data_IF_700199051330
#
_entry.id   IF_700199051330
#
_cell.length_a   1.000
_cell.length_b   1.000
_cell.length_c   1.000
_cell.angle_alpha   90.00
_cell.angle_beta   90.00
_cell.angle_gamma   90.00
#
_symmetry.space_group_name_H-M   'P 1'
#
loop_
_entity.id
_entity.type
_entity.pdbx_description
1 polymer ?
#
# COMPACT_ATOMS: atom_id res chain seq x y z
N UNK A 1 -61.04 3.05 11.18
CA UNK A 1 -59.91 3.36 11.53
C UNK A 1 -59.61 1.96 12.57
N UNK A 2 -58.71 1.21 11.97
CA UNK A 2 -57.47 0.10 12.84
C UNK A 2 -56.05 -0.32 12.30
N UNK A 3 -55.32 0.68 12.69
CA UNK A 3 -53.96 0.68 12.11
C UNK A 3 -53.58 0.14 14.02
N UNK A 4 -53.11 -0.72 14.14
CA UNK A 4 -52.27 -1.13 15.19
C UNK A 4 -52.05 -2.98 15.07
N UNK A 5 -51.95 -3.85 14.46
CA UNK A 5 -51.93 -5.52 14.68
C UNK A 5 -51.11 -5.63 13.69
N UNK A 6 -49.61 -5.21 13.22
CA UNK A 6 -48.58 -5.65 12.29
C UNK A 6 -47.24 -5.67 13.23
N UNK A 7 -47.16 -4.94 14.58
CA UNK A 7 -45.87 -5.41 14.33
C UNK A 7 -45.68 -6.60 15.88
N UNK A 8 -47.04 -6.57 16.22
CA UNK A 8 -46.46 -8.14 17.83
C UNK A 8 -46.48 -9.32 17.03
N UNK A 9 -46.40 -9.65 15.44
CA UNK A 9 -45.85 -11.00 14.72
C UNK A 9 -44.52 -10.77 14.52
N UNK A 10 -44.13 -9.79 14.47
CA UNK A 10 -42.76 -9.54 13.93
C UNK A 10 -41.52 -10.27 15.30
N UNK A 11 -41.94 -9.65 16.35
CA UNK A 11 -40.60 -10.15 17.73
C UNK A 11 -41.12 -11.76 18.05
N UNK A 12 -41.97 -12.06 17.69
CA UNK A 12 -42.28 -13.73 18.44
C UNK A 12 -41.91 -14.80 17.44
N UNK A 13 -40.93 -14.46 16.61
CA UNK A 13 -40.16 -15.81 15.69
C UNK A 13 -38.90 -15.64 16.58
N UNK A 14 -37.99 -15.87 16.96
CA UNK A 14 -36.86 -16.60 17.86
C UNK A 14 -36.48 -18.06 17.18
N UNK A 15 -35.59 -18.35 16.12
CA UNK A 15 -35.55 -19.66 15.57
C UNK A 15 -35.06 -20.34 16.81
N UNK A 16 -35.60 -21.62 17.18
CA UNK A 16 -34.90 -22.78 17.54
C UNK A 16 -33.97 -22.89 17.24
N UNK A 17 -32.98 -22.81 18.37
CA UNK A 17 -31.50 -23.30 18.05
C UNK A 17 -31.21 -24.83 17.84
N UNK A 18 -30.59 -24.97 16.40
CA UNK A 18 -29.95 -25.94 15.30
C UNK A 18 -29.50 -27.15 16.76
N UNK A 19 -29.53 -27.99 16.47
CA UNK A 19 -28.35 -28.78 17.63
C UNK A 19 -27.04 -29.50 17.02
N UNK A 20 -26.44 -28.57 17.19
CA UNK A 20 -24.41 -29.16 16.40
C UNK A 20 -23.83 -27.92 16.91
N UNK A 21 -24.03 -26.89 17.59
CA UNK A 21 -23.53 -25.74 18.00
C UNK A 21 -22.86 -25.39 19.60
N UNK A 22 -22.81 -26.92 20.10
CA UNK A 22 -21.76 -26.81 21.71
C UNK A 22 -20.49 -26.90 21.29
N UNK A 23 -19.71 -25.77 22.27
CA UNK A 23 -18.55 -25.62 22.36
C UNK A 23 -17.50 -24.41 21.74
N UNK A 24 -18.55 -23.25 21.54
CA UNK A 24 -17.73 -22.18 21.32
C UNK A 24 -16.92 -20.89 22.30
N UNK A 25 -17.86 -20.96 23.37
CA UNK A 25 -18.27 -20.41 24.52
C UNK A 25 -17.53 -19.59 25.37
N UNK A 26 -16.10 -20.58 25.90
CA UNK A 26 -15.10 -20.11 27.23
C UNK A 26 -14.06 -19.61 26.70
N UNK A 27 -13.71 -19.09 25.59
CA UNK A 27 -12.55 -19.08 24.44
C UNK A 27 -12.21 -16.93 24.89
N UNK A 28 -13.31 -16.23 24.79
CA UNK A 28 -13.25 -15.23 25.00
C UNK A 28 -13.69 -14.29 26.45
N UNK A 29 -13.64 -15.21 27.08
CA UNK A 29 -13.47 -14.71 28.41
C UNK A 29 -12.89 -13.45 29.07
N UNK A 30 -12.65 -12.39 29.20
CA UNK A 30 -11.83 -11.79 29.91
C UNK A 30 -11.60 -12.13 31.23
N UNK A 31 -10.29 -12.60 31.66
CA UNK A 31 -9.82 -12.70 33.41
C UNK A 31 -8.85 -11.83 33.72
N UNK A 32 -8.51 -11.49 34.53
CA UNK A 32 -7.29 -10.60 35.56
C UNK A 32 -6.63 -11.89 35.86
N UNK A 33 -5.30 -11.99 35.44
CA UNK A 33 -4.05 -12.29 35.88
C UNK A 33 -3.37 -11.28 36.63
N UNK A 34 -2.38 -12.23 37.44
CA UNK A 34 -1.51 -11.80 38.08
C UNK A 34 -0.10 -11.11 37.05
N UNK A 35 0.35 -10.03 36.69
CA UNK A 35 1.60 -9.93 35.89
C UNK A 35 2.74 -10.63 35.70
N UNK A 36 3.27 -10.73 37.10
CA UNK A 36 4.43 -11.33 37.41
C UNK A 36 3.96 -13.17 36.65
N UNK A 37 2.73 -13.51 36.12
CA UNK A 37 2.71 -15.07 36.15
C UNK A 37 2.64 -14.68 33.98
N UNK A 38 2.98 -13.63 33.56
CA UNK A 38 3.05 -13.07 32.00
C UNK A 38 4.12 -13.61 31.92
N UNK A 39 4.96 -14.14 31.22
CA UNK A 39 6.10 -14.33 29.92
C UNK A 39 5.73 -14.04 28.97
N UNK A 40 6.91 -13.08 28.12
CA UNK A 40 7.43 -12.82 26.67
C UNK A 40 7.39 -14.09 26.12
N UNK A 41 6.94 -14.30 24.84
CA UNK A 41 7.03 -15.64 23.91
C UNK A 41 8.62 -15.12 23.67
N UNK A 42 9.36 -16.23 23.64
CA UNK A 42 10.87 -16.04 22.98
C UNK A 42 10.72 -16.28 21.56
N UNK A 43 9.55 -16.45 20.39
CA UNK A 43 8.91 -16.16 19.10
C UNK A 43 8.75 -15.26 18.91
N UNK A 44 8.68 -13.26 19.35
CA UNK A 44 8.02 -12.17 19.25
C UNK A 44 9.48 -11.39 18.73
N UNK A 45 9.17 -11.28 17.78
CA UNK A 45 10.50 -10.88 16.47
C UNK A 45 10.68 -9.30 16.56
N UNK A 46 10.21 -8.90 17.80
CA UNK A 46 10.06 -6.98 17.76
C UNK A 46 11.43 -6.92 19.24
N UNK A 47 12.42 -6.48 19.20
CA UNK A 47 12.70 -5.90 20.27
C UNK A 47 13.43 -4.98 20.52
N UNK A 48 13.11 -3.67 19.48
CA UNK A 48 12.86 -2.47 19.82
C UNK A 48 11.87 -1.46 19.99
N UNK A 49 11.47 -0.89 20.54
CA UNK A 49 10.40 0.15 21.04
C UNK A 49 10.72 1.20 21.21
N UNK A 50 10.53 1.83 20.32
CA UNK A 50 10.85 3.98 20.64
C UNK A 50 10.67 3.79 21.97
N UNK A 51 11.38 4.70 23.21
CA UNK A 51 11.85 5.45 24.59
C UNK A 51 10.08 6.28 24.54
N UNK A 52 9.93 6.99 23.43
CA UNK A 52 8.72 8.08 24.05
C UNK A 52 7.91 7.75 23.53
N UNK A 53 7.48 6.58 22.72
CA UNK A 53 6.07 6.07 22.62
C UNK A 53 5.71 5.00 23.61
N UNK A 54 6.60 4.51 24.72
CA UNK A 54 6.34 3.90 25.81
C UNK A 54 5.69 4.52 26.73
N UNK A 55 6.66 6.05 27.16
CA UNK A 55 6.07 6.85 27.94
C UNK A 55 4.87 7.12 28.24
N UNK A 56 4.27 7.37 27.07
CA UNK A 56 3.11 8.05 26.72
C UNK A 56 2.09 7.00 26.97
N UNK A 57 2.25 5.74 26.59
CA UNK A 57 1.25 4.47 26.64
C UNK A 57 1.46 3.87 28.51
N UNK A 58 2.04 4.23 28.85
CA UNK A 58 2.46 3.87 30.57
C UNK A 58 1.76 5.12 31.46
N UNK A 59 1.98 6.30 31.12
CA UNK A 59 1.13 7.12 31.67
C UNK A 59 -0.58 6.81 31.58
N UNK A 60 -1.00 7.11 29.80
CA UNK A 60 -2.24 6.15 29.86
C UNK A 60 -2.50 5.19 30.59
N UNK A 61 -1.52 3.60 30.50
CA UNK A 61 -2.00 2.91 32.10
C UNK A 61 -2.22 3.37 33.20
N UNK A 62 -1.54 4.45 33.79
CA UNK A 62 -1.69 4.21 34.95
C UNK A 62 -2.85 4.97 35.45
N UNK A 63 -3.59 6.07 34.31
CA UNK A 63 -4.87 6.74 34.72
C UNK A 63 -6.18 6.02 34.50
N UNK A 64 -5.97 5.02 33.50
CA UNK A 64 -6.80 4.17 32.94
C UNK A 64 -6.81 2.97 32.97
N UNK A 65 -5.86 2.29 33.75
CA UNK A 65 -5.82 0.61 33.03
C UNK A 65 -5.72 0.18 31.74
N UNK A 66 -5.81 -0.93 31.36
CA UNK A 66 -5.32 -2.05 30.14
C UNK A 66 -7.25 -1.90 29.84
N UNK A 67 -7.14 -1.17 28.27
CA UNK A 67 -8.70 -0.84 27.99
C UNK A 67 -8.46 -2.41 27.06
N UNK A 68 -8.02 -2.48 26.21
CA UNK A 68 -7.43 -3.45 25.50
C UNK A 68 -6.95 -4.88 25.52
N UNK A 69 -7.75 -5.93 26.48
CA UNK A 69 -7.16 -7.11 27.25
C UNK A 69 -5.99 -7.96 26.49
N UNK A 70 -4.45 -8.23 27.00
CA UNK A 70 -3.57 -9.04 26.31
C UNK A 70 -3.77 -10.16 26.23
N UNK A 71 -3.55 -10.67 25.00
CA UNK A 71 -3.43 -12.57 24.49
C UNK A 71 -2.86 -13.25 24.90
N UNK A 72 -2.86 -14.23 26.23
CA UNK A 72 -1.52 -14.97 26.25
C UNK A 72 -2.36 -16.78 26.12
N UNK A 73 -1.85 -17.49 26.34
CA UNK A 73 -1.81 -18.99 26.65
C UNK A 73 -1.34 -19.62 27.46
N UNK A 74 -1.96 -20.37 28.08
CA UNK A 74 -1.45 -21.18 29.20
C UNK A 74 -0.41 -22.32 28.77
N UNK A 75 0.59 -22.39 29.37
CA UNK A 75 1.66 -23.39 29.56
C UNK A 75 1.93 -23.98 30.73
N UNK A 76 2.17 -24.55 31.20
CA UNK A 76 2.22 -25.71 32.55
C UNK A 76 2.55 -24.40 33.81
N UNK A 77 1.19 -24.39 33.97
CA UNK A 77 0.58 -23.02 34.71
C UNK A 77 1.04 -21.74 34.94
N UNK A 78 1.85 -21.27 34.31
CA UNK A 78 2.22 -19.68 33.20
C UNK A 78 1.31 -19.45 32.71
N UNK A 79 1.41 -18.18 32.24
CA UNK A 79 0.75 -17.73 30.75
C UNK A 79 1.79 -16.99 30.26
N UNK A 80 1.60 -17.63 28.89
CA UNK A 80 2.89 -16.47 27.32
C UNK A 80 2.12 -15.81 26.75
N UNK A 81 2.83 -14.42 26.59
CA UNK A 81 1.85 -13.32 26.00
C UNK A 81 2.10 -13.76 24.53
N UNK A 82 1.18 -13.93 24.17
CA UNK A 82 0.63 -14.27 22.13
C UNK A 82 0.79 -12.99 21.87
N UNK A 83 -0.17 -11.80 22.45
CA UNK A 83 -0.15 -10.24 21.93
C UNK A 83 -0.05 -9.20 23.01
N UNK A 84 0.26 -7.87 22.68
CA UNK A 84 0.22 -6.92 23.40
C UNK A 84 1.26 -6.67 24.48
N UNK A 85 2.49 -7.22 23.80
CA UNK A 85 4.02 -6.82 24.21
C UNK A 85 4.60 -5.47 24.45
N UNK A 86 3.70 -4.20 23.78
CA UNK A 86 3.70 -3.09 24.78
C UNK A 86 3.28 -2.67 25.54
N UNK A 87 1.58 -3.07 25.43
CA UNK A 87 1.18 -3.00 26.90
C UNK A 87 1.22 -4.11 28.20
N UNK A 88 1.88 -4.86 28.10
CA UNK A 88 3.05 -5.66 29.06
C UNK A 88 3.97 -5.03 29.57
N UNK A 89 4.58 -4.83 28.88
CA UNK A 89 5.84 -4.00 29.19
C UNK A 89 5.27 -2.66 29.91
N UNK A 90 4.64 -1.99 29.56
CA UNK A 90 3.94 -0.52 30.00
C UNK A 90 2.88 -0.68 31.25
N UNK A 91 2.65 -1.83 31.31
CA UNK A 91 2.06 -1.90 32.50
C UNK A 91 2.63 -2.42 33.85
N UNK A 92 4.06 -3.06 33.02
CA UNK A 92 5.07 -3.09 34.21
C UNK A 92 5.61 -2.07 34.91
N UNK A 93 6.13 -1.06 33.91
CA UNK A 93 6.34 0.52 34.51
C UNK A 93 5.94 1.10 35.06
N UNK A 94 4.31 0.65 34.78
CA UNK A 94 3.20 1.91 35.45
C UNK A 94 2.69 1.03 36.66
N UNK A 95 3.39 -0.15 37.16
CA UNK A 95 3.52 -1.28 38.66
C UNK A 95 1.89 -1.92 38.78
N UNK A 96 1.04 -2.37 37.86
CA UNK A 96 0.56 -2.91 37.73
C UNK A 96 0.48 -4.27 38.63
N UNK A 97 -0.44 -4.74 39.30
CA UNK A 97 -0.15 -6.17 40.10
C UNK A 97 -0.54 -6.98 39.11
N UNK A 98 -2.04 -6.80 38.15
CA UNK A 98 -3.16 -7.83 37.69
C UNK A 98 -3.18 -6.85 36.26
N UNK A 99 -3.71 -7.76 34.89
CA UNK A 99 -4.41 -7.50 33.76
C UNK A 99 -5.08 -7.79 33.30
N UNK A 100 -5.93 -7.28 32.46
CA UNK A 100 -6.69 -8.11 31.37
C UNK A 100 -6.57 -9.01 30.72
N UNK A 101 -6.71 -10.33 30.63
CA UNK A 101 -5.89 -10.96 29.67
C UNK A 101 -7.24 -12.18 29.19
N UNK A 102 -7.05 -12.54 27.39
CA UNK A 102 -7.83 -13.53 26.69
C UNK A 102 -6.92 -14.66 26.61
N UNK A 103 -7.22 -15.58 27.62
CA UNK A 103 -6.29 -17.21 27.56
C UNK A 103 -6.81 -17.96 25.88
N UNK A 104 -6.01 -18.09 25.17
CA UNK A 104 -6.40 -19.30 23.79
C UNK A 104 -5.66 -20.16 24.13
N UNK A 105 -6.13 -21.25 24.10
CA UNK A 105 -5.52 -22.30 23.43
C UNK A 105 -5.06 -22.14 22.34
N UNK A 106 -3.39 -21.91 22.34
CA UNK A 106 -2.59 -22.03 20.91
C UNK A 106 -1.59 -22.38 20.92
N UNK A 107 -1.32 -23.76 19.68
CA UNK A 107 0.09 -24.08 19.96
C UNK A 107 1.34 -23.11 19.37
N UNK A 108 2.45 -23.52 19.01
CA UNK A 108 3.81 -22.27 19.00
C UNK A 108 3.53 -21.93 17.58
N UNK A 109 3.08 -23.12 16.79
CA UNK A 109 2.54 -22.35 15.80
C UNK A 109 1.61 -21.52 15.36
N UNK A 110 0.52 -21.67 15.93
CA UNK A 110 -1.00 -20.66 16.04
C UNK A 110 -0.04 -19.34 16.03
N UNK A 111 0.41 -19.39 17.93
CA UNK A 111 1.18 -18.10 18.31
C UNK A 111 2.32 -17.43 17.24
N UNK A 112 3.36 -18.21 16.28
CA UNK A 112 4.01 -17.49 15.09
C UNK A 112 3.05 -16.90 14.05
N UNK A 113 1.96 -17.17 13.80
CA UNK A 113 1.20 -16.99 12.66
C UNK A 113 0.32 -16.18 13.03
N UNK A 114 -0.40 -15.85 14.13
CA UNK A 114 -0.97 -14.74 14.52
C UNK A 114 0.23 -13.22 14.86
N UNK A 115 1.17 -13.69 15.67
CA UNK A 115 2.49 -12.92 15.57
C UNK A 115 2.87 -12.23 14.30
N UNK A 116 2.95 -13.06 13.62
CA UNK A 116 3.00 -12.69 11.63
C UNK A 116 2.14 -11.95 11.09
N UNK A 117 0.92 -11.93 11.55
CA UNK A 117 -0.12 -11.50 10.99
C UNK A 117 -0.78 -10.00 11.78
N UNK A 118 -0.66 -9.88 12.64
CA UNK A 118 -0.43 -9.15 13.30
C UNK A 118 0.99 -7.56 13.00
N UNK A 119 2.07 -8.14 12.79
CA UNK A 119 3.22 -7.46 12.08
C UNK A 119 2.82 -7.32 10.90
N UNK A 120 2.11 -7.74 9.91
CA UNK A 120 1.38 -7.55 8.17
C UNK A 120 1.00 -6.81 8.54
N UNK A 121 -0.25 -6.13 9.51
CA UNK A 121 -0.78 -5.14 9.56
C UNK A 121 -0.86 -3.94 9.96
N UNK A 122 0.51 -3.79 10.08
CA UNK A 122 1.46 -2.62 10.55
C UNK A 122 0.99 -1.42 9.09
N UNK A 123 0.96 -0.19 9.60
CA UNK A 123 0.90 0.38 8.17
C UNK A 123 2.37 1.16 7.98
N UNK A 124 3.40 0.72 8.79
CA UNK A 124 4.88 1.36 7.98
C UNK A 124 5.74 0.43 7.74
N UNK A 125 5.23 -0.92 7.11
CA UNK A 125 5.84 -2.03 6.44
C UNK A 125 6.19 -1.74 4.70
N UNK A 126 7.93 -1.56 4.53
CA UNK A 126 7.83 -1.64 3.32
C UNK A 126 7.10 -2.83 2.37
N UNK A 127 7.39 -2.31 0.97
CA UNK A 127 6.75 -3.47 0.11
C UNK A 127 7.39 -4.93 0.29
N UNK A 128 8.97 -4.52 0.61
CA UNK A 128 9.59 -6.10 0.19
C UNK A 128 9.50 -6.41 1.92
N UNK A 129 9.25 -6.42 2.97
CA UNK A 129 8.86 -6.81 4.21
C UNK A 129 7.53 -6.90 4.05
N UNK A 130 6.08 -6.34 3.38
CA UNK A 130 5.19 -7.29 3.35
C UNK A 130 5.17 -8.31 2.33
N UNK A 131 5.69 -8.34 1.40
CA UNK A 131 6.36 -9.48 0.52
C UNK A 131 6.99 -10.89 1.31
N UNK A 132 8.10 -10.15 1.83
CA UNK A 132 8.36 -11.31 2.67
C UNK A 132 7.45 -11.96 3.66
N UNK A 133 6.91 -11.19 4.45
CA UNK A 133 5.75 -11.81 5.64
C UNK A 133 4.82 -12.78 5.14
N UNK A 134 4.16 -11.80 3.44
CA UNK A 134 3.47 -13.07 3.26
C UNK A 134 3.74 -14.86 2.60
N UNK A 135 5.57 -14.47 1.66
CA UNK A 135 6.01 -15.71 1.71
C UNK A 135 6.28 -16.52 2.79
N UNK A 136 6.51 -16.21 3.74
CA UNK A 136 6.62 -16.94 5.44
C UNK A 136 5.70 -17.39 5.60
N UNK A 137 4.36 -16.94 5.53
CA UNK A 137 2.87 -17.61 5.90
C UNK A 137 2.66 -18.30 5.00
N UNK A 138 3.02 -18.25 3.15
CA UNK A 138 2.87 -19.32 2.77
C UNK A 138 3.93 -20.95 2.38
N UNK A 139 5.07 -20.43 3.09
CA UNK A 139 6.31 -21.49 2.95
C UNK A 139 6.21 -21.74 4.23
N UNK A 140 6.23 -20.86 5.29
CA UNK A 140 6.33 -21.99 6.74
C UNK A 140 4.62 -22.52 7.46
N UNK A 141 3.71 -22.01 6.82
CA UNK A 141 2.64 -22.19 7.58
C UNK A 141 1.52 -22.89 6.17
N UNK A 142 2.38 -23.19 5.33
CA UNK A 142 1.74 -24.06 3.96
C UNK A 142 0.00 -23.43 3.80
N UNK A 143 -0.12 -21.41 3.73
CA UNK A 143 -1.34 -20.87 3.73
C UNK A 143 -1.00 -20.58 2.02
N UNK A 144 -3.08 -21.06 1.84
CA UNK A 144 -2.83 -20.06 0.31
C UNK A 144 -2.81 -18.51 0.17
N UNK A 145 -2.69 -18.13 -1.19
CA UNK A 145 -2.72 -16.91 -0.96
C UNK A 145 -3.59 -16.32 -1.19
N UNK A 146 -5.13 -16.74 -1.10
CA UNK A 146 -6.32 -16.67 -0.68
C UNK A 146 -6.81 -16.62 0.62
N UNK A 147 -6.25 -17.48 1.75
CA UNK A 147 -6.39 -17.62 2.79
C UNK A 147 -5.46 -16.25 3.41
N UNK A 148 -4.18 -15.97 3.11
CA UNK A 148 -3.34 -15.19 3.14
C UNK A 148 -4.36 -13.33 3.52
N UNK A 149 -5.10 -13.22 1.89
CA UNK A 149 -5.59 -12.23 1.94
C UNK A 149 -6.46 -11.74 2.87
N UNK A 150 -7.36 -13.08 2.96
CA UNK A 150 -8.99 -12.95 3.97
C UNK A 150 -7.86 -12.52 5.43
N UNK A 151 -6.76 -13.72 5.65
CA UNK A 151 -6.43 -13.02 7.50
C UNK A 151 -5.83 -11.68 7.42
N UNK A 152 -5.15 -11.22 6.41
CA UNK A 152 -4.53 -9.56 6.62
C UNK A 152 -5.39 -8.66 5.50
N UNK A 153 -6.60 -9.04 4.95
CA UNK A 153 -7.74 -7.98 4.46
C UNK A 153 -7.23 -7.40 3.37
N UNK A 154 -6.80 -7.61 2.56
CA UNK A 154 -5.96 -7.71 1.16
C UNK A 154 -6.58 -8.48 -0.29
N UNK A 155 -6.66 -8.11 -1.21
CA UNK A 155 -7.03 -8.75 -2.17
C UNK A 155 -5.97 -10.32 -2.46
N UNK A 156 -6.61 -11.16 -2.88
CA UNK A 156 -5.49 -12.73 -3.41
C UNK A 156 -4.57 -11.42 -4.85
N UNK A 157 -5.05 -10.74 -5.53
CA UNK A 157 -4.32 -9.97 -6.53
C UNK A 157 -3.09 -9.41 -5.55
N UNK A 158 -3.54 -8.45 -4.58
CA UNK A 158 -3.10 -8.01 -3.94
C UNK A 158 -1.36 -8.64 -3.29
N UNK A 159 -1.83 -9.38 -2.75
CA UNK A 159 -0.80 -10.72 -2.38
C UNK A 159 -0.31 -11.36 -2.91
N UNK A 160 -0.46 -11.84 -4.43
CA UNK A 160 -0.15 -12.40 -5.12
C UNK A 160 1.25 -11.26 -6.08
N UNK A 161 0.80 -10.10 -5.87
CA UNK A 161 1.43 -9.39 -6.51
C UNK A 161 2.85 -8.73 -5.49
N UNK A 162 2.24 -8.53 -4.21
CA UNK A 162 3.53 -8.38 -3.49
C UNK A 162 4.41 -9.86 -3.48
N UNK A 163 4.28 -10.82 -3.69
CA UNK A 163 5.17 -11.82 -3.51
C UNK A 163 5.92 -12.06 -4.21
N UNK A 164 5.46 -11.61 -6.06
CA UNK A 164 6.20 -11.82 -6.99
C UNK A 164 7.16 -10.32 -6.91
N UNK A 165 7.53 -9.91 -6.23
CA UNK A 165 8.53 -8.48 -5.66
C UNK A 165 9.99 -9.29 -5.23
N UNK A 166 9.93 -10.39 -4.41
CA UNK A 166 10.43 -11.26 -4.53
C UNK A 166 11.46 -11.72 -5.33
N UNK A 167 10.75 -12.03 -6.81
CA UNK A 167 11.35 -12.15 -7.82
C UNK A 167 12.37 -10.83 -8.40
N UNK A 168 12.44 -10.38 -7.74
CA UNK A 168 13.20 -9.00 -8.34
C UNK A 168 14.57 -9.29 -8.06
N UNK A 169 15.94 -9.03 -9.17
CA UNK A 169 17.28 -8.44 -8.53
C UNK A 169 17.52 -8.06 -7.46
N UNK A 170 18.44 -8.80 -6.40
CA UNK A 170 18.20 -8.12 -5.53
C UNK A 170 18.87 -6.59 -5.22
N UNK A 171 19.65 -5.86 -6.02
CA UNK A 171 19.30 -4.55 -5.60
C UNK A 171 18.25 -3.41 -6.38
N UNK A 172 17.37 -4.57 -7.27
CA UNK A 172 16.04 -3.43 -7.37
C UNK A 172 15.36 -3.54 -6.31
N UNK A 173 15.50 -4.93 -5.60
CA UNK A 173 14.62 -4.86 -4.09
C UNK A 173 15.07 -3.95 -3.01
N UNK A 174 16.58 -3.41 -3.04
CA UNK A 174 17.03 -2.65 -2.07
C UNK A 174 16.70 -1.02 -2.48
N UNK A 175 16.71 -0.80 -4.27
CA UNK A 175 16.12 0.45 -4.53
C UNK A 175 14.61 0.91 -4.06
N UNK A 176 13.77 -0.46 -4.12
CA UNK A 176 12.55 -0.45 -3.63
C UNK A 176 12.17 -0.07 -2.39
N UNK A 177 13.27 -0.34 -1.56
CA UNK A 177 12.47 -0.53 0.14
C UNK A 177 13.38 0.98 0.43
N UNK A 178 13.84 1.82 -0.57
CA UNK A 178 14.80 2.94 -0.24
C UNK A 178 14.04 4.12 -0.75
N UNK A 179 12.90 4.14 -1.63
CA UNK A 179 11.75 4.48 -2.26
C UNK A 179 12.54 5.08 -3.82
N UNK A 180 13.42 4.81 -3.70
CA UNK A 180 14.27 4.69 -4.95
C UNK A 180 13.38 4.89 -6.44
N UNK A 181 12.85 3.70 -6.62
CA UNK A 181 11.80 3.12 -7.46
C UNK A 181 10.61 3.04 -6.66
N UNK A 182 9.45 3.32 -7.75
CA UNK A 182 7.88 3.12 -6.76
C UNK A 182 7.72 1.29 -7.10
N UNK A 183 6.55 1.05 -6.49
CA UNK A 183 5.90 -0.55 -6.71
C UNK A 183 5.89 -0.36 -8.15
N UNK A 184 5.13 0.97 -8.82
CA UNK A 184 4.56 0.81 -10.06
C UNK A 184 6.12 0.29 -10.92
N UNK A 185 7.39 0.68 -10.93
CA UNK A 185 8.62 0.84 -11.77
C UNK A 185 8.45 -1.12 -11.44
N UNK A 186 9.04 -1.33 -9.99
CA UNK A 186 9.29 -2.65 -9.83
C UNK A 186 7.82 -3.77 -10.72
N UNK A 187 6.63 -3.58 -10.82
CA UNK A 187 5.78 -4.29 -11.43
C UNK A 187 6.21 -4.19 -13.06
N UNK A 188 6.66 -3.09 -13.46
CA UNK A 188 6.98 -3.32 -14.38
C UNK A 188 8.05 -4.44 -15.10
N UNK A 189 9.13 -4.04 -14.05
CA UNK A 189 10.72 -5.15 -14.22
C UNK A 189 10.24 -6.44 -14.41
N UNK A 190 9.18 -6.71 -13.72
CA UNK A 190 8.90 -8.36 -13.51
C UNK A 190 8.63 -8.96 -14.70
N UNK A 191 8.51 -7.89 -15.70
CA UNK A 191 8.24 -8.72 -16.93
C UNK A 191 9.53 -9.29 -17.42
N UNK A 192 10.59 -8.88 -17.12
CA UNK A 192 12.23 -9.09 -17.22
C UNK A 192 12.27 -10.42 -16.92
N UNK A 193 12.47 -11.25 -17.64
CA UNK A 193 13.12 -13.23 -16.75
C UNK A 193 14.66 -12.79 -16.37
N UNK A 194 15.32 -12.09 -17.05
CA UNK A 194 16.78 -11.56 -16.51
C UNK A 194 16.99 -10.86 -15.65
N UNK A 195 17.63 -11.67 -14.26
CA UNK A 195 18.02 -10.65 -13.15
C UNK A 195 18.77 -9.38 -13.56
N UNK A 196 19.59 -9.94 -14.59
CA UNK A 196 20.62 -8.77 -14.59
C UNK A 196 19.72 -7.83 -16.26
N UNK A 197 18.69 -7.95 -16.89
CA UNK A 197 17.74 -7.13 -17.60
C UNK A 197 17.34 -6.02 -16.73
N UNK A 198 16.70 -6.46 -15.28
CA UNK A 198 16.18 -5.91 -14.43
C UNK A 198 16.99 -4.83 -14.04
N UNK A 199 17.94 -5.22 -13.66
CA UNK A 199 18.96 -4.55 -12.69
C UNK A 199 19.82 -3.39 -14.03
N UNK A 200 19.73 -3.17 -15.39
CA UNK A 200 20.32 -2.66 -16.12
C UNK A 200 18.95 -1.95 -16.68
N UNK A 201 17.79 -2.08 -17.14
CA UNK A 201 16.82 -1.04 -16.64
C UNK A 201 16.59 -0.75 -15.57
N UNK A 202 16.47 -1.37 -14.66
CA UNK A 202 16.31 -0.27 -13.30
C UNK A 202 17.26 0.68 -13.20
N UNK A 203 18.79 0.54 -13.33
CA UNK A 203 19.70 1.44 -13.28
C UNK A 203 19.54 2.68 -14.78
N UNK A 204 18.62 2.51 -15.76
CA UNK A 204 18.27 3.61 -16.80
C UNK A 204 17.38 4.67 -16.13
N UNK A 205 16.29 3.65 -15.21
CA UNK A 205 15.01 4.28 -14.88
C UNK A 205 15.92 5.53 -13.37
N UNK A 206 16.72 5.16 -12.97
CA UNK A 206 16.90 6.20 -12.06
C UNK A 206 17.67 7.26 -12.16
N UNK A 207 18.83 6.79 -13.30
CA UNK A 207 19.62 7.61 -14.00
C UNK A 207 18.43 8.97 -15.13
N UNK A 208 17.48 8.33 -15.26
CA UNK A 208 17.06 9.34 -16.19
C UNK A 208 15.61 9.77 -15.64
N UNK A 209 15.41 9.94 -14.02
CA UNK A 209 13.93 9.76 -13.19
C UNK A 209 12.83 9.34 -14.13
N UNK A 210 12.54 8.35 -14.93
CA UNK A 210 11.92 8.11 -15.77
C UNK A 210 10.32 7.43 -14.69
N UNK A 211 9.28 7.96 -15.92
CA UNK A 211 8.00 7.48 -15.12
C UNK A 211 7.78 6.12 -15.68
N UNK A 212 6.76 5.68 -14.37
CA UNK A 212 6.37 3.91 -15.08
C UNK A 212 6.06 3.87 -16.37
N UNK A 213 5.00 4.66 -17.24
CA UNK A 213 5.20 4.81 -18.58
C UNK A 213 6.20 4.74 -19.34
N UNK A 214 7.43 5.54 -18.81
CA UNK A 214 8.60 4.97 -19.84
C UNK A 214 9.45 3.70 -19.69
N UNK A 215 9.62 3.47 -17.85
CA UNK A 215 9.78 2.17 -17.89
C UNK A 215 8.91 1.40 -18.73
N UNK A 216 7.86 1.24 -18.83
CA UNK A 216 7.13 0.00 -19.65
C UNK A 216 7.54 0.39 -21.27
N UNK A 217 7.59 1.37 -21.80
CA UNK A 217 8.44 1.49 -23.09
C UNK A 217 10.24 0.47 -22.91
N UNK A 218 10.72 1.18 -22.61
CA UNK A 218 12.06 0.48 -22.04
C UNK A 218 11.76 -1.09 -22.08
N UNK A 219 10.68 -1.47 -21.03
CA UNK A 219 10.88 -3.16 -20.95
C UNK A 219 10.51 -3.55 -22.22
N UNK A 220 9.76 -2.83 -22.89
CA UNK A 220 9.12 -3.43 -23.95
C UNK A 220 9.89 -3.57 -25.29
N UNK A 221 10.88 -2.71 -25.19
CA UNK A 221 11.94 -2.73 -26.40
C UNK A 221 12.99 -3.64 -25.94
N UNK A 222 13.61 -3.89 -24.76
CA UNK A 222 14.34 -5.40 -24.40
C UNK A 222 13.34 -6.77 -24.60
N UNK A 223 12.08 -6.55 -24.48
CA UNK A 223 11.46 -8.11 -24.82
C UNK A 223 11.30 -8.03 -26.33
N UNK A 224 12.00 -6.76 -27.53
CA UNK A 224 11.86 -7.03 -28.97
C UNK A 224 9.98 -7.10 -28.96
N UNK A 225 9.11 -6.63 -27.96
CA UNK A 225 8.13 -6.00 -28.03
C UNK A 225 7.47 -5.50 -28.78
N UNK A 226 8.30 -3.91 -28.61
CA UNK A 226 8.36 -2.55 -29.04
C UNK A 226 7.95 -2.78 -30.72
N UNK A 227 7.08 -2.70 -30.86
CA UNK A 227 6.28 -2.10 -32.34
C UNK A 227 7.02 -1.27 -32.05
N UNK A 228 7.79 -1.34 -33.98
CA UNK A 228 8.44 -0.36 -34.05
C UNK A 228 7.57 0.41 -34.39
N UNK A 229 7.72 1.69 -33.73
CA UNK A 229 7.16 3.22 -34.06
C UNK A 229 7.29 3.23 -35.03
N UNK A 230 6.04 2.77 -36.12
CA UNK A 230 6.06 3.20 -37.48
C UNK A 230 6.93 4.84 -37.57
N UNK A 231 7.94 5.05 -37.89
CA UNK A 231 8.32 6.37 -38.25
C UNK A 231 6.81 6.49 -39.36
N UNK A 232 6.26 7.15 -38.89
CA UNK A 232 5.73 8.11 -39.93
C UNK A 232 6.73 8.93 -40.61
N UNK A 233 6.68 8.33 -42.19
CA UNK A 233 7.79 8.67 -43.11
C UNK A 233 7.82 10.14 -43.03
N UNK A 234 9.13 10.79 -42.35
CA UNK A 234 9.09 12.25 -42.05
C UNK A 234 8.99 12.77 -43.65
N UNK A 235 7.74 12.60 -44.44
CA UNK A 235 7.67 12.94 -45.48
C UNK A 235 7.90 14.53 -45.12
N UNK A 236 8.94 14.58 -46.09
CA UNK A 236 9.45 16.25 -46.29
C UNK A 236 10.36 16.88 -44.31
N UNK A 237 11.86 17.18 -44.17
CA UNK A 237 12.19 17.74 -43.86
C UNK A 237 12.11 18.88 -44.60
N UNK A 238 11.65 19.73 -45.43
CA UNK A 238 11.62 21.26 -45.82
C UNK A 238 10.22 21.56 -45.06
N UNK A 239 9.52 21.40 -44.56
CA UNK A 239 8.76 22.05 -43.78
C UNK A 239 8.97 22.10 -42.26
N UNK A 240 9.84 21.45 -41.60
CA UNK A 240 10.70 21.71 -40.38
C UNK A 240 10.86 23.30 -39.94
N UNK A 241 11.83 23.16 -40.78
CA UNK A 241 12.57 24.72 -40.93
C UNK A 241 11.41 25.62 -40.97
N UNK A 242 10.68 25.57 -41.81
CA UNK A 242 9.91 26.47 -42.09
C UNK A 242 8.36 26.75 -40.84
N UNK A 243 8.11 25.71 -40.28
CA UNK A 243 7.03 25.78 -39.56
C UNK A 243 7.74 26.41 -37.90
N UNK A 244 9.34 25.65 -37.57
CA UNK A 244 9.79 26.61 -36.27
C UNK A 244 10.26 27.69 -36.87
N UNK A 245 10.59 28.40 -37.77
CA UNK A 245 10.41 29.78 -38.53
C UNK A 245 8.80 30.54 -37.85
N UNK A 246 8.11 29.94 -38.28
CA UNK A 246 6.62 30.74 -37.71
C UNK A 246 5.81 30.56 -36.91
N UNK A 247 6.67 29.76 -35.81
CA UNK A 247 6.23 29.82 -34.56
C UNK A 247 6.87 30.45 -33.97
N UNK A 248 8.78 30.93 -34.02
CA UNK A 248 8.91 31.90 -33.67
C UNK A 248 9.02 33.36 -33.67
N UNK A 249 8.10 33.61 -35.33
CA UNK A 249 7.29 35.00 -35.28
C UNK A 249 6.55 35.04 -34.71
N UNK A 250 5.23 34.03 -34.37
CA UNK A 250 4.16 33.92 -33.66
C UNK A 250 4.43 34.36 -32.69
N UNK A 251 5.68 33.79 -31.67
CA UNK A 251 5.85 34.17 -30.30
C UNK A 251 6.57 35.19 -30.06
N UNK A 252 7.49 35.68 -30.73
CA UNK A 252 7.56 37.47 -31.49
C UNK A 252 6.44 37.93 -31.13
N UNK A 253 5.79 37.87 -32.45
CA UNK A 253 4.44 38.80 -32.05
C UNK A 253 3.51 38.69 -31.31
N UNK A 254 3.30 37.71 -30.56
CA UNK A 254 2.19 37.61 -29.81
C UNK A 254 2.62 37.79 -28.02
N UNK A 255 4.18 37.74 -27.84
CA UNK A 255 4.67 37.79 -27.07
C UNK A 255 4.37 36.85 -25.83
N UNK A 256 4.06 35.96 -26.67
CA UNK A 256 3.40 34.23 -25.61
C UNK A 256 4.10 33.27 -25.77
N UNK A 257 3.79 32.23 -25.23
CA UNK A 257 4.09 30.85 -25.97
C UNK A 257 3.28 30.69 -27.23
N UNK A 258 3.56 30.05 -28.28
CA UNK A 258 2.80 29.36 -29.10
C UNK A 258 3.39 28.21 -29.53
N UNK A 259 2.52 27.01 -29.81
CA UNK A 259 3.10 25.46 -30.22
C UNK A 259 1.84 25.67 -31.32
N UNK A 260 2.39 25.27 -32.60
CA UNK A 260 2.03 24.80 -34.21
C UNK A 260 2.31 23.64 -33.99
N UNK A 261 0.88 22.81 -34.28
CA UNK A 261 0.97 21.30 -34.58
C UNK A 261 0.61 21.25 -36.29
N UNK A 262 1.90 21.14 -37.04
CA UNK A 262 0.98 21.17 -38.09
C UNK A 262 0.97 19.78 -38.53
N UNK A 263 -0.25 19.01 -39.56
CA UNK A 263 -0.57 18.05 -40.12
C UNK A 263 -1.18 17.91 -41.47
N UNK A 264 -1.00 17.11 -42.32
CA UNK A 264 -1.05 17.20 -44.01
C UNK A 264 -2.57 17.68 -44.36
N UNK A 265 -3.57 17.15 -43.53
CA UNK A 265 -4.85 17.87 -43.61
C UNK A 265 -5.73 19.09 -42.95
N UNK A 266 -4.67 18.80 -41.92
CA UNK A 266 -5.34 20.53 -40.76
C UNK A 266 -4.32 20.05 -39.58
N UNK A 267 -4.34 21.73 -39.12
CA UNK A 267 -2.85 22.08 -38.24
C UNK A 267 -3.92 22.48 -37.02
N UNK A 268 -3.45 22.85 -35.99
CA UNK A 268 -3.62 23.28 -34.45
C UNK A 268 -2.76 24.28 -34.13
N UNK A 269 -3.38 25.89 -33.96
CA UNK A 269 -2.14 26.74 -33.30
C UNK A 269 -2.76 26.57 -31.49
N UNK A 270 -1.85 26.61 -31.03
CA UNK A 270 -2.17 26.77 -29.21
C UNK A 270 -1.43 27.87 -28.77
N UNK A 271 -1.66 28.78 -28.35
CA UNK A 271 -1.55 30.26 -27.86
C UNK A 271 -1.67 30.35 -26.13
N UNK A 272 -0.65 30.49 -25.40
CA UNK A 272 -0.86 30.04 -23.78
C UNK A 272 -1.11 31.82 -23.64
N UNK A 273 -2.11 32.11 -22.47
CA UNK A 273 -2.29 33.35 -21.96
C UNK A 273 -2.09 33.20 -20.46
N UNK A 274 -1.91 34.58 -19.91
CA UNK A 274 -2.08 34.29 -18.38
C UNK A 274 -2.85 35.41 -17.64
N UNK A 275 -4.14 34.86 -18.03
CA UNK A 275 -5.35 36.20 -17.48
C UNK A 275 -6.24 36.88 -18.46
N UNK A 276 -7.16 37.50 -18.22
CA UNK A 276 -8.01 37.86 -18.93
C UNK A 276 -7.50 39.22 -20.02
N UNK A 277 -6.53 40.25 -18.81
CA UNK A 277 -5.83 41.13 -19.56
C UNK A 277 -4.84 40.87 -20.91
N UNK A 278 -4.20 39.68 -20.60
CA UNK A 278 -3.23 38.91 -21.67
C UNK A 278 -4.19 38.48 -22.96
N UNK A 279 -5.55 37.79 -22.69
CA UNK A 279 -6.12 37.26 -23.56
C UNK A 279 -6.79 38.54 -24.31
N UNK A 280 -6.99 39.56 -23.86
CA UNK A 280 -7.30 40.39 -24.33
C UNK A 280 -6.48 41.14 -25.26
N UNK A 281 -4.98 41.47 -24.89
CA UNK A 281 -3.79 41.73 -25.67
C UNK A 281 -3.88 41.27 -26.71
N UNK A 282 -3.59 39.86 -26.90
CA UNK A 282 -3.69 38.55 -27.93
C UNK A 282 -4.54 38.96 -28.98
N UNK A 283 -5.98 38.81 -28.24
CA UNK A 283 -6.78 39.39 -29.37
C UNK A 283 -7.00 40.20 -30.26
N UNK A 284 -6.29 41.15 -29.38
CA UNK A 284 -6.35 42.65 -30.59
C UNK A 284 -5.03 42.88 -31.21
N UNK A 285 -4.02 41.99 -31.18
CA UNK A 285 -2.74 41.59 -32.00
C UNK A 285 -3.36 40.46 -32.93
N UNK A 286 -4.20 39.32 -32.86
CA UNK A 286 -4.98 38.91 -33.85
C UNK A 286 -6.03 39.29 -35.05
N UNK A 287 -6.18 40.75 -34.32
CA UNK A 287 -7.43 41.83 -35.28
C UNK A 287 -8.93 41.56 -34.76
N UNK A 288 -9.13 40.77 -33.67
CA UNK A 288 -10.49 40.66 -33.24
C UNK A 288 -10.24 42.30 -32.24
N UNK A 289 -11.64 43.03 -32.80
CA UNK A 289 -11.89 43.96 -31.59
C UNK A 289 -12.17 43.69 -30.40
N UNK A 290 -11.94 44.47 -29.44
CA UNK A 290 -13.23 44.28 -27.80
C UNK A 290 -13.95 44.05 -28.16
N UNK A 291 -15.23 42.75 -27.45
CA UNK A 291 -16.40 43.28 -27.20
C UNK A 291 -16.86 44.29 -26.40
N UNK A 292 -17.56 45.09 -26.74
CA UNK A 292 -18.19 46.42 -25.77
C UNK A 292 -19.13 45.64 -24.59
#
# INVERSE_FOLDING_TARGET
>A
MALGKGLSALIAAQPAPAPGMAAVDDAEKIRRVSLDSITPSPLQPRKDFGADALSELVESIRQHGIIQPLIVRAIDGRHELIAGERRWRAAQEAGLGEVPVIIRSASDRDVLELSLIENLQRADLNPIEEAQGYARLAGEFGMRQEEIAQKVGRSRAAVANAMRLLDLHAQVQTWLTQDLISVGHAKVLLALKAPEEQLAVAETVLRRSATVRATERLVARQLGQAKPRRRRPSSVSVNASAIEYLQSRLQEHLGTRVVLHHGEKQGRIEIEYYGADDLQRIMQLIGLPPEN
#
